data_IF_659686144162
#
_entry.id   IF_659686144162
#
_cell.length_a   1.000
_cell.length_b   1.000
_cell.length_c   1.000
_cell.angle_alpha   90.00
_cell.angle_beta   90.00
_cell.angle_gamma   90.00
#
_symmetry.space_group_name_H-M   'P 1'
#
loop_
_entity.id
_entity.type
_entity.pdbx_description
1 polymer ?
#
# COMPACT_ATOMS: atom_id res chain seq x y z
N UNK A 1 -26.01 -20.61 -12.53
CA UNK A 1 -26.18 -18.53 -12.33
C UNK A 1 -26.38 -18.04 -11.48
N UNK A 2 -27.00 -17.34 -10.50
CA UNK A 2 -26.86 -17.22 -8.93
C UNK A 2 -26.31 -17.87 -7.60
N UNK A 3 -26.55 -19.50 -7.77
CA UNK A 3 -25.45 -20.22 -6.97
C UNK A 3 -23.95 -20.18 -6.70
N UNK A 4 -23.71 -19.88 -8.52
CA UNK A 4 -21.93 -20.42 -8.13
C UNK A 4 -21.71 -18.75 -7.53
N UNK A 5 -22.25 -17.94 -8.13
CA UNK A 5 -21.35 -16.56 -7.64
C UNK A 5 -21.80 -16.36 -6.23
N UNK A 6 -23.02 -17.12 -5.37
CA UNK A 6 -23.18 -16.82 -4.16
C UNK A 6 -21.71 -17.61 -3.23
N UNK A 7 -21.75 -18.78 -4.15
CA UNK A 7 -20.27 -19.71 -3.52
C UNK A 7 -19.50 -19.16 -3.41
N UNK A 8 -19.00 -18.90 -4.57
CA UNK A 8 -16.90 -17.50 -4.90
C UNK A 8 -17.62 -16.57 -4.40
N UNK A 9 -18.55 -16.13 -3.68
CA UNK A 9 -18.72 -15.14 -2.94
C UNK A 9 -18.53 -14.86 -1.33
N UNK A 10 -18.89 -16.47 -0.94
CA UNK A 10 -18.91 -16.89 0.44
C UNK A 10 -17.42 -17.60 0.38
N UNK A 11 -16.97 -18.27 -0.26
CA UNK A 11 -15.72 -18.31 -0.54
C UNK A 11 -14.56 -17.75 0.02
N UNK A 12 -14.98 -16.50 -1.01
CA UNK A 12 -13.78 -15.10 -1.06
C UNK A 12 -13.86 -14.78 0.84
N UNK A 13 -15.42 -14.76 1.13
CA UNK A 13 -15.67 -14.07 2.34
C UNK A 13 -15.02 -14.99 3.43
N UNK A 14 -15.42 -16.20 3.41
CA UNK A 14 -14.65 -17.29 4.35
C UNK A 14 -12.83 -17.35 3.99
N UNK A 15 -12.43 -17.03 3.05
CA UNK A 15 -10.88 -16.96 2.07
C UNK A 15 -10.47 -15.88 3.25
N UNK A 16 -11.26 -14.32 3.56
CA UNK A 16 -10.97 -13.33 3.76
C UNK A 16 -10.65 -13.55 5.32
N UNK A 17 -12.06 -14.10 6.18
CA UNK A 17 -11.80 -14.59 7.36
C UNK A 17 -10.63 -15.16 7.52
N UNK A 18 -10.08 -15.95 7.42
CA UNK A 18 -9.37 -16.82 7.76
C UNK A 18 -8.09 -16.10 7.24
N UNK A 19 -7.92 -15.78 6.55
CA UNK A 19 -6.62 -14.55 6.48
C UNK A 19 -6.76 -13.68 6.93
N UNK A 20 -7.43 -13.01 7.41
CA UNK A 20 -8.19 -12.07 8.66
C UNK A 20 -7.68 -12.84 10.38
N UNK A 21 -8.12 -13.85 10.61
CA UNK A 21 -8.06 -14.64 12.03
C UNK A 21 -6.35 -14.96 11.62
N UNK A 22 -6.31 -15.31 10.58
CA UNK A 22 -4.48 -15.60 10.51
C UNK A 22 -3.46 -14.48 10.66
N UNK A 23 -3.97 -13.31 10.02
CA UNK A 23 -3.08 -11.70 10.34
C UNK A 23 -2.79 -11.76 12.08
N UNK A 24 -4.66 -11.63 12.63
CA UNK A 24 -4.76 -11.91 13.86
C UNK A 24 -4.13 -12.78 15.08
N UNK A 25 -4.11 -14.23 14.22
CA UNK A 25 -3.27 -14.95 15.12
C UNK A 25 -1.70 -14.58 15.47
N UNK A 26 -1.23 -14.41 13.78
CA UNK A 26 -0.20 -13.77 13.78
C UNK A 26 0.99 -12.55 15.14
N UNK A 27 -0.75 -11.74 14.74
CA UNK A 27 -0.74 -10.19 15.88
C UNK A 27 -0.69 -10.63 17.48
N UNK A 28 -1.15 -12.03 17.71
CA UNK A 28 -1.72 -12.47 19.22
C UNK A 28 -0.70 -13.19 19.81
N UNK A 29 -0.01 -14.29 19.15
CA UNK A 29 0.63 -15.38 19.15
C UNK A 29 2.16 -14.90 19.35
N UNK A 30 3.11 -16.13 20.29
CA UNK A 30 4.54 -16.05 20.77
C UNK A 30 4.50 -16.91 19.44
N UNK A 31 6.21 -16.75 18.73
CA UNK A 31 6.94 -17.01 17.55
C UNK A 31 6.42 -18.83 17.20
N UNK A 32 6.71 -19.41 18.19
CA UNK A 32 6.31 -20.62 18.18
C UNK A 32 4.94 -21.43 17.88
N UNK A 33 3.62 -20.68 17.89
CA UNK A 33 2.27 -20.91 16.77
C UNK A 33 2.74 -20.19 15.52
N UNK A 34 3.14 -19.28 15.19
CA UNK A 34 3.68 -19.33 13.88
C UNK A 34 3.86 -19.85 12.58
N UNK A 35 4.79 -20.34 13.11
CA UNK A 35 4.94 -21.78 12.19
C UNK A 35 4.44 -22.75 11.48
N UNK A 36 3.30 -23.52 12.78
CA UNK A 36 2.13 -24.12 12.14
C UNK A 36 1.39 -23.40 11.77
N UNK A 37 0.95 -22.16 11.47
CA UNK A 37 -0.33 -21.50 11.19
C UNK A 37 0.35 -21.28 9.32
N UNK A 38 1.92 -20.94 9.11
CA UNK A 38 2.15 -21.25 8.04
C UNK A 38 2.36 -22.63 6.94
N UNK A 39 1.95 -23.81 7.85
CA UNK A 39 2.11 -25.19 7.33
C UNK A 39 0.42 -25.16 6.89
N UNK A 40 -0.26 -24.86 7.61
CA UNK A 40 -1.39 -24.77 6.60
C UNK A 40 -1.83 -24.01 5.60
N UNK A 41 -1.24 -22.63 5.25
CA UNK A 41 -1.22 -22.08 4.24
C UNK A 41 -0.77 -22.36 3.27
N UNK A 42 0.12 -23.75 3.42
CA UNK A 42 1.27 -24.48 2.41
C UNK A 42 0.19 -25.60 1.65
N UNK A 43 -1.13 -25.83 2.58
CA UNK A 43 -1.49 -27.02 2.05
C UNK A 43 -2.81 -26.51 1.55
N UNK A 44 -3.37 -24.90 1.37
CA UNK A 44 -4.15 -24.54 0.57
C UNK A 44 -4.07 -23.63 -0.57
N UNK A 45 -2.53 -23.54 -1.03
CA UNK A 45 -2.16 -22.81 -1.88
C UNK A 45 -1.75 -23.58 -3.22
N UNK A 46 -2.44 -24.67 -3.15
CA UNK A 46 -1.35 -25.84 -3.81
C UNK A 46 -1.99 -26.11 -5.43
N UNK A 47 -2.61 -25.30 -5.90
CA UNK A 47 -3.53 -25.63 -7.38
C UNK A 47 -2.76 -24.20 -8.59
N UNK A 48 -1.36 -24.42 -8.75
CA UNK A 48 -0.44 -24.92 -10.19
C UNK A 48 -0.55 -23.98 -11.21
N UNK A 49 0.59 -23.39 -11.19
CA UNK A 49 1.62 -22.60 -12.77
C UNK A 49 3.27 -23.01 -11.77
N UNK A 50 3.87 -23.34 -12.65
CA UNK A 50 5.42 -23.71 -12.41
C UNK A 50 6.25 -22.86 -13.09
N UNK A 51 7.11 -22.07 -12.58
CA UNK A 51 8.01 -20.97 -12.91
C UNK A 51 10.07 -22.07 -13.24
N UNK A 52 11.03 -21.12 -13.83
CA UNK A 52 12.27 -21.54 -13.91
C UNK A 52 13.38 -21.15 -12.54
N UNK A 53 14.31 -21.97 -12.52
CA UNK A 53 15.58 -21.80 -11.77
C UNK A 53 15.79 -20.57 -11.07
N UNK A 54 16.10 -19.58 -12.62
CA UNK A 54 16.10 -17.88 -12.32
C UNK A 54 15.20 -16.94 -11.55
N UNK A 55 14.12 -17.30 -12.39
CA UNK A 55 12.63 -16.42 -11.60
C UNK A 55 12.62 -16.96 -10.01
N UNK A 56 12.91 -18.38 -9.71
CA UNK A 56 12.61 -18.54 -8.43
C UNK A 56 13.62 -17.88 -7.40
N UNK A 57 15.21 -17.38 -7.65
CA UNK A 57 15.82 -16.59 -7.20
C UNK A 57 15.74 -15.37 -6.96
N UNK A 58 15.22 -14.84 -8.08
CA UNK A 58 14.73 -13.12 -7.82
C UNK A 58 13.35 -12.89 -6.64
N UNK A 59 12.14 -13.68 -6.66
CA UNK A 59 11.64 -13.69 -5.92
C UNK A 59 12.14 -13.91 -4.32
N UNK A 60 12.99 -14.50 -4.24
CA UNK A 60 13.89 -14.94 -3.17
C UNK A 60 14.33 -13.41 -2.20
N UNK A 61 15.01 -12.15 -3.36
CA UNK A 61 15.23 -11.02 -2.82
C UNK A 61 13.97 -10.29 -2.64
N UNK A 62 13.01 -10.01 -3.30
CA UNK A 62 11.70 -9.11 -3.03
C UNK A 62 11.27 -8.95 -1.50
N UNK A 63 10.79 -10.77 -0.76
CA UNK A 63 10.33 -11.19 0.34
C UNK A 63 11.75 -10.68 1.17
N UNK A 64 13.05 -10.41 1.16
CA UNK A 64 14.00 -10.50 2.22
C UNK A 64 13.79 -8.81 2.35
N UNK A 65 13.36 -7.95 1.99
CA UNK A 65 13.31 -6.29 2.27
C UNK A 65 12.13 -5.58 2.51
N UNK A 66 10.77 -6.62 2.35
CA UNK A 66 9.38 -6.14 3.08
C UNK A 66 8.86 -6.17 4.28
N UNK A 67 9.98 -6.47 4.88
CA UNK A 67 9.24 -7.03 6.75
C UNK A 67 9.88 -6.48 8.23
N UNK A 68 10.70 -5.40 8.10
CA UNK A 68 12.07 -5.36 9.00
C UNK A 68 11.07 -5.44 10.31
N UNK A 69 9.71 -4.99 10.53
CA UNK A 69 9.37 -5.33 12.28
C UNK A 69 8.19 -6.59 11.88
N UNK A 70 8.06 -7.18 11.03
CA UNK A 70 7.13 -8.61 10.61
C UNK A 70 8.34 -9.32 10.60
N UNK A 71 9.71 -9.34 10.92
CA UNK A 71 10.82 -9.89 10.63
C UNK A 71 11.16 -11.30 11.29
N UNK A 72 10.22 -11.49 12.85
CA UNK A 72 10.47 -12.83 13.65
C UNK A 72 9.72 -13.96 12.93
N UNK A 73 8.84 -13.63 12.09
CA UNK A 73 7.66 -14.28 11.71
C UNK A 73 8.15 -15.25 10.63
N UNK A 74 9.12 -15.09 9.47
CA UNK A 74 9.21 -15.49 8.31
C UNK A 74 10.40 -16.48 8.44
N UNK A 75 11.01 -16.72 8.83
CA UNK A 75 12.54 -17.81 9.18
C UNK A 75 12.01 -18.94 8.31
N UNK A 76 11.05 -19.56 8.26
CA UNK A 76 10.59 -21.01 8.11
C UNK A 76 10.27 -21.48 6.84
N UNK A 77 9.72 -20.42 5.45
CA UNK A 77 8.88 -20.68 4.75
C UNK A 77 8.47 -20.06 3.38
N UNK A 78 8.74 -20.87 2.38
CA UNK A 78 9.13 -20.42 1.23
C UNK A 78 7.66 -20.50 0.45
N UNK A 79 7.49 -19.02 -0.56
CA UNK A 79 6.39 -18.79 -1.00
C UNK A 79 6.68 -18.12 -2.32
N UNK A 80 5.21 -18.87 -3.26
CA UNK A 80 5.03 -19.16 -4.80
C UNK A 80 4.56 -17.84 -5.62
N UNK A 81 4.58 -17.51 -6.97
CA UNK A 81 3.83 -16.29 -7.51
C UNK A 81 2.38 -16.20 -7.52
N UNK A 82 1.68 -17.17 -7.08
CA UNK A 82 0.32 -17.79 -7.06
C UNK A 82 0.17 -17.12 -5.34
N UNK A 83 0.99 -18.07 -4.12
CA UNK A 83 1.19 -17.28 -3.23
C UNK A 83 0.72 -15.90 -3.17
N UNK A 84 1.96 -15.08 -3.80
CA UNK A 84 2.05 -13.80 -3.73
C UNK A 84 0.96 -12.98 -4.26
N UNK A 85 0.44 -13.41 -5.12
CA UNK A 85 -1.00 -12.59 -5.98
C UNK A 85 -2.04 -12.95 -4.98
N UNK A 86 -1.91 -14.08 -4.73
CA UNK A 86 -3.10 -14.65 -3.52
C UNK A 86 -3.05 -13.48 -2.50
N UNK A 87 -2.03 -13.91 -1.72
CA UNK A 87 -1.46 -12.81 -0.38
C UNK A 87 -1.92 -11.00 -1.04
N UNK A 88 -1.01 -10.75 -1.93
CA UNK A 88 -1.91 -9.70 -2.42
C UNK A 88 -3.14 -8.73 -2.70
N UNK A 89 -3.81 -9.72 -3.47
CA UNK A 89 -5.47 -10.10 -3.17
C UNK A 89 -5.63 -10.31 -2.29
N UNK A 90 -5.88 -10.69 -1.25
CA UNK A 90 -6.27 -11.23 -0.41
C UNK A 90 -5.75 -9.63 0.78
N UNK A 91 -4.87 -9.19 1.00
CA UNK A 91 -4.50 -8.12 1.64
C UNK A 91 -5.53 -6.59 1.52
N UNK A 92 -5.80 -6.98 0.01
CA UNK A 92 -7.14 -5.82 -0.16
C UNK A 92 -5.87 -5.19 -1.03
N UNK A 93 -4.20 -5.38 -1.52
CA UNK A 93 -3.74 -4.09 -1.84
C UNK A 93 -3.79 -3.92 -3.34
N UNK A 94 -3.15 -2.74 -3.61
CA UNK A 94 -3.98 -2.07 -5.14
C UNK A 94 -2.31 -1.85 -6.22
N UNK A 95 -2.10 -2.88 -7.49
CA UNK A 95 -0.67 -2.80 -7.78
C UNK A 95 -1.01 -2.56 -9.27
N UNK A 96 -0.06 -2.16 -9.80
CA UNK A 96 -0.14 -1.91 -11.18
C UNK A 96 1.57 -3.04 -11.57
N UNK A 97 1.26 -4.47 -12.98
CA UNK A 97 2.30 -5.00 -13.39
C UNK A 97 2.70 -4.20 -14.24
N UNK A 98 2.76 -3.68 -14.73
CA UNK A 98 3.04 -3.00 -16.50
C UNK A 98 3.78 -1.23 -16.55
N UNK A 99 4.62 -1.47 -15.43
CA UNK A 99 4.48 -0.08 -15.12
C UNK A 99 4.07 1.13 -15.08
N UNK A 100 2.63 1.12 -15.13
CA UNK A 100 1.87 2.57 -15.40
C UNK A 100 1.64 2.83 -13.90
N UNK A 101 1.82 3.90 -13.57
CA UNK A 101 1.02 4.81 -12.28
C UNK A 101 -0.49 4.79 -12.88
N UNK A 102 -1.10 4.01 -12.33
CA UNK A 102 -2.34 3.26 -12.14
C UNK A 102 -3.29 3.54 -13.48
N UNK A 103 -3.95 4.80 -13.57
CA UNK A 103 -4.45 4.78 -14.84
C UNK A 103 -4.36 6.24 -15.99
N UNK A 104 -2.65 6.57 -15.18
CA UNK A 104 -2.41 8.34 -15.57
C UNK A 104 -1.71 8.04 -17.31
N UNK A 105 -1.32 7.21 -17.92
CA UNK A 105 -0.69 6.57 -18.54
C UNK A 105 1.08 7.08 -18.62
N UNK A 106 0.98 7.33 -17.65
CA UNK A 106 2.31 7.33 -17.30
C UNK A 106 2.75 5.96 -16.64
N UNK A 107 4.43 5.70 -17.21
CA UNK A 107 5.13 4.41 -17.10
C UNK A 107 6.28 5.29 -15.55
N UNK A 108 6.43 3.85 -14.24
CA UNK A 108 7.42 4.07 -13.99
C UNK A 108 7.92 3.07 -14.39
N UNK A 109 9.39 3.38 -14.36
CA UNK A 109 10.26 2.63 -14.53
C UNK A 109 11.07 1.90 -14.03
N UNK A 110 10.73 1.35 -12.67
CA UNK A 110 11.38 0.42 -11.52
C UNK A 110 10.00 0.03 -10.77
N UNK A 111 10.61 -0.78 -9.68
CA UNK A 111 9.71 -1.23 -8.60
C UNK A 111 9.65 -0.51 -7.58
N UNK A 112 8.12 -0.17 -7.11
CA UNK A 112 7.98 0.81 -5.98
C UNK A 112 6.97 0.22 -4.78
N UNK A 113 6.92 -0.24 -3.79
CA UNK A 113 5.91 -0.52 -2.84
C UNK A 113 5.97 0.46 -1.69
N UNK A 114 4.35 0.61 -1.31
CA UNK A 114 3.96 1.76 -0.10
C UNK A 114 3.23 0.74 0.62
N UNK A 115 3.72 0.61 2.04
CA UNK A 115 2.59 0.12 3.25
C UNK A 115 2.22 1.86 3.73
N UNK A 116 0.80 1.81 4.43
CA UNK A 116 0.59 2.64 5.43
C UNK A 116 -0.33 2.18 6.15
N UNK A 117 0.46 2.09 8.02
CA UNK A 117 -0.37 1.58 9.01
C UNK A 117 -1.06 3.11 9.43
N UNK A 118 -2.15 3.02 9.63
CA UNK A 118 -3.19 4.34 10.50
C UNK A 118 -3.06 3.20 11.83
N UNK A 119 -3.83 4.15 12.81
CA UNK A 119 -3.50 4.12 14.11
C UNK A 119 -2.23 4.17 14.94
N UNK A 120 -1.68 5.03 16.14
CA UNK A 120 -0.48 4.90 16.48
C UNK A 120 0.47 3.62 16.90
N UNK A 121 -0.50 2.35 16.97
CA UNK A 121 0.12 0.76 17.21
C UNK A 121 0.86 0.20 16.12
N UNK A 122 1.15 1.03 15.09
CA UNK A 122 2.17 0.06 13.75
C UNK A 122 3.33 0.86 13.57
N UNK A 123 3.96 0.15 12.36
CA UNK A 123 5.23 0.43 12.14
C UNK A 123 5.51 1.47 10.97
N UNK A 124 4.53 2.26 11.01
CA UNK A 124 3.86 3.28 9.86
C UNK A 124 3.82 3.46 8.52
N UNK A 125 4.83 4.57 8.48
CA UNK A 125 4.68 4.42 6.50
C UNK A 125 5.77 3.63 5.67
N UNK A 126 6.35 3.08 5.02
CA UNK A 126 6.96 2.15 4.10
C UNK A 126 6.65 3.23 3.08
N UNK A 127 8.00 3.75 1.98
CA UNK A 127 8.14 3.59 1.15
C UNK A 127 9.14 3.11 0.35
N UNK A 128 9.25 2.50 -0.34
CA UNK A 128 10.93 1.11 -0.52
C UNK A 128 10.84 1.53 -2.10
N UNK A 129 11.78 2.18 -2.27
CA UNK A 129 12.47 2.48 -3.91
C UNK A 129 13.79 2.30 -4.21
N UNK A 130 14.17 1.36 -5.22
CA UNK A 130 15.41 0.97 -5.03
C UNK A 130 16.15 0.68 -3.59
N UNK A 131 15.12 -0.12 -3.16
CA UNK A 131 16.19 -0.99 -2.06
C UNK A 131 16.17 0.33 -0.54
N UNK A 132 15.71 1.60 -0.71
CA UNK A 132 15.94 2.45 0.00
C UNK A 132 14.36 2.61 0.46
N UNK A 133 14.47 2.67 2.03
CA UNK A 133 12.61 3.28 2.50
C UNK A 133 12.71 4.52 2.77
N UNK A 134 12.12 5.40 1.90
CA UNK A 134 11.88 6.73 2.59
C UNK A 134 10.50 7.26 3.66
N UNK A 135 9.68 5.95 3.70
CA UNK A 135 9.05 6.07 5.19
C UNK A 135 9.54 6.42 6.31
N UNK A 136 8.81 6.19 7.55
CA UNK A 136 9.17 6.03 8.77
C UNK A 136 7.57 5.77 10.10
N UNK A 137 8.15 5.70 11.29
CA UNK A 137 7.32 5.09 12.38
C UNK A 137 6.82 6.35 12.86
N UNK A 138 7.20 7.71 12.23
CA UNK A 138 6.67 8.93 13.47
C UNK A 138 5.33 9.24 12.54
N UNK A 139 4.08 9.71 12.65
CA UNK A 139 3.07 10.07 12.52
C UNK A 139 3.16 11.04 11.48
N UNK A 140 2.29 10.93 10.86
CA UNK A 140 1.91 11.94 9.76
C UNK A 140 1.72 11.43 8.22
N UNK A 141 2.03 12.51 7.45
CA UNK A 141 2.03 12.16 5.56
C UNK A 141 3.12 12.08 5.35
N UNK A 142 3.67 11.01 4.48
CA UNK A 142 4.85 10.89 4.14
C UNK A 142 4.59 11.08 2.44
N UNK A 143 5.18 11.79 2.12
CA UNK A 143 5.45 12.21 0.57
C UNK A 143 7.22 12.00 0.00
N UNK A 144 7.41 11.41 -1.41
CA UNK A 144 7.88 11.18 -1.84
C UNK A 144 7.75 11.92 -3.33
N UNK A 145 8.16 12.87 -3.97
CA UNK A 145 8.32 13.45 -5.51
C UNK A 145 9.26 12.58 -6.05
N UNK A 146 9.16 12.34 -7.71
CA UNK A 146 10.34 12.19 -8.50
C UNK A 146 9.67 12.81 -9.79
N UNK A 147 11.09 13.08 -9.79
CA UNK A 147 10.91 13.81 -11.33
C UNK A 147 10.70 12.81 -12.93
N UNK A 148 9.95 13.09 -13.90
CA UNK A 148 9.47 12.54 -14.94
C UNK A 148 11.01 11.48 -15.46
N UNK A 149 10.61 10.29 -16.11
CA UNK A 149 11.69 9.95 -16.77
C UNK A 149 13.09 10.24 -16.80
N UNK A 150 14.35 9.96 -15.89
CA UNK A 150 14.64 8.82 -15.39
C UNK A 150 14.24 8.59 -13.97
N UNK A 151 12.50 9.41 -13.09
CA UNK A 151 12.06 9.60 -12.09
C UNK A 151 13.39 9.22 -10.89
N UNK A 152 14.50 10.54 -10.86
CA UNK A 152 14.96 10.77 -9.96
C UNK A 152 14.13 11.53 -8.38
N UNK A 153 14.57 11.12 -7.58
CA UNK A 153 14.01 12.02 -6.14
C UNK A 153 14.34 13.42 -6.83
N UNK A 154 12.88 14.34 -6.99
CA UNK A 154 12.89 15.61 -6.54
C UNK A 154 13.02 15.92 -5.07
N UNK A 155 11.80 15.82 -4.40
CA UNK A 155 11.99 15.95 -3.34
C UNK A 155 11.26 15.15 -1.72
N UNK A 156 11.48 15.16 -1.01
CA UNK A 156 10.49 13.79 -0.04
C UNK A 156 10.70 14.89 1.45
N UNK A 157 9.49 14.68 2.22
CA UNK A 157 9.14 15.63 3.52
C UNK A 157 8.15 14.80 3.99
N UNK A 158 7.83 14.84 5.40
CA UNK A 158 6.71 14.08 6.08
C UNK A 158 5.78 15.57 7.03
N UNK A 159 4.68 15.34 6.62
CA UNK A 159 4.09 16.57 7.69
C UNK A 159 3.00 15.81 8.86
N UNK A 160 3.07 16.58 9.37
CA UNK A 160 2.45 16.13 10.74
C UNK A 160 0.89 16.63 10.96
N UNK A 161 0.24 16.39 9.32
CA UNK A 161 -1.16 17.21 9.26
C UNK A 161 -2.14 16.82 10.97
N UNK A 162 -2.11 15.72 11.39
CA UNK A 162 -2.75 16.02 12.72
C UNK A 162 -2.43 16.68 13.82
N UNK A 163 -1.17 17.44 13.95
CA UNK A 163 -0.77 18.00 14.95
C UNK A 163 -1.11 19.50 14.62
N UNK A 164 -1.33 19.93 13.47
CA UNK A 164 -1.71 21.41 13.03
C UNK A 164 -1.98 21.43 11.74
N UNK A 165 -2.95 22.66 11.48
CA UNK A 165 -3.31 23.48 10.05
C UNK A 165 -2.57 24.10 9.80
N UNK A 166 -1.34 24.42 10.22
CA UNK A 166 0.00 24.69 9.91
C UNK A 166 0.76 23.67 8.98
N UNK A 167 1.09 22.38 9.43
CA UNK A 167 1.31 21.64 8.57
C UNK A 167 0.57 20.82 7.53
N UNK A 168 -1.10 21.25 7.61
CA UNK A 168 -1.48 21.04 6.62
C UNK A 168 -1.78 21.79 5.37
N UNK A 169 -1.37 23.51 5.89
CA UNK A 169 -0.61 24.46 4.54
C UNK A 169 0.43 24.16 4.59
N UNK A 170 1.88 23.54 4.42
CA UNK A 170 3.29 23.47 4.44
C UNK A 170 2.72 22.12 3.37
N UNK A 171 1.88 21.33 3.91
CA UNK A 171 2.12 20.20 2.58
C UNK A 171 1.54 21.03 1.15
N UNK A 172 0.18 21.63 1.71
CA UNK A 172 -0.82 21.99 0.41
C UNK A 172 0.33 22.72 -0.35
N UNK A 173 1.16 23.72 0.20
CA UNK A 173 2.34 24.05 -0.67
C UNK A 173 3.35 23.69 -1.15
N UNK A 174 3.82 22.79 -0.36
CA UNK A 174 5.15 22.00 -1.20
C UNK A 174 4.18 21.21 -2.04
N UNK A 175 2.94 20.67 -2.05
CA UNK A 175 2.64 19.91 -3.37
C UNK A 175 2.35 20.99 -4.53
N UNK A 176 2.00 21.61 -4.32
CA UNK A 176 1.28 23.40 -5.19
C UNK A 176 2.62 23.44 -6.07
N UNK A 177 3.89 23.25 -5.40
CA UNK A 177 4.94 23.93 -6.14
C UNK A 177 5.39 22.91 -7.15
N UNK A 178 4.78 21.62 -6.94
CA UNK A 178 5.62 20.22 -7.85
C UNK A 178 4.71 20.22 -9.07
N UNK A 179 6.03 20.45 -10.13
CA UNK A 179 5.44 20.80 -11.85
C UNK A 179 4.64 19.87 -12.31
N UNK A 180 3.96 19.91 -13.38
CA UNK A 180 2.97 18.86 -13.80
C UNK A 180 3.86 17.65 -14.59
N UNK A 181 3.64 16.53 -14.54
CA UNK A 181 4.37 14.98 -15.20
C UNK A 181 5.56 14.53 -14.19
N UNK A 182 5.09 14.95 -12.84
CA UNK A 182 5.86 14.96 -11.45
C UNK A 182 5.02 13.62 -10.71
N UNK A 183 5.83 12.52 -10.29
CA UNK A 183 5.11 11.44 -9.61
C UNK A 183 5.10 11.78 -8.45
N UNK A 184 4.24 11.62 -7.46
CA UNK A 184 4.10 11.40 -5.91
C UNK A 184 3.63 10.45 -5.92
N UNK A 185 4.21 10.02 -4.31
CA UNK A 185 4.12 8.71 -3.57
C UNK A 185 3.83 9.19 -2.10
N UNK A 186 2.61 8.52 -1.72
CA UNK A 186 2.12 9.07 -0.52
C UNK A 186 1.73 8.29 0.46
N UNK A 187 2.09 7.96 1.71
CA UNK A 187 1.88 7.19 2.35
C UNK A 187 1.98 7.76 4.15
N UNK A 188 0.62 7.29 5.00
CA UNK A 188 0.20 7.41 6.40
C UNK A 188 1.04 6.99 7.28
N UNK A 189 1.19 7.47 8.12
CA UNK A 189 1.57 7.17 9.54
C UNK A 189 0.70 7.10 10.47
N UNK A 190 0.13 6.72 11.44
CA UNK A 190 -0.88 6.44 12.55
C UNK A 190 -2.16 7.63 12.39
N UNK A 191 -2.60 8.48 12.09
CA UNK A 191 -3.41 9.77 11.59
C UNK A 191 -2.75 11.21 11.00
N UNK A 192 -3.32 11.48 9.73
CA UNK A 192 -2.71 12.68 8.45
C UNK A 192 -4.23 13.68 8.48
N UNK A 193 -5.81 12.99 9.01
CA UNK A 193 -6.83 14.13 8.39
C UNK A 193 -7.12 14.68 9.26
N UNK A 194 -6.79 14.78 11.08
CA UNK A 194 -7.70 15.71 11.67
C UNK A 194 -7.34 17.33 11.06
N UNK A 195 -6.38 18.10 10.90
CA UNK A 195 -6.54 19.14 10.12
C UNK A 195 -6.23 19.03 8.36
N UNK A 196 -6.64 17.98 7.65
CA UNK A 196 -6.58 18.05 6.75
C UNK A 196 -7.62 19.49 5.80
N UNK A 197 -7.42 20.27 5.32
CA UNK A 197 -8.09 21.56 4.18
C UNK A 197 -8.36 20.63 2.87
N UNK A 198 -9.19 22.21 2.84
CA UNK A 198 -9.77 21.90 1.07
C UNK A 198 -8.38 21.97 0.48
N UNK A 199 -7.84 23.02 0.47
CA UNK A 199 -6.41 23.22 -0.24
C UNK A 199 -5.62 21.93 -0.53
N UNK A 200 -5.20 21.41 0.58
CA UNK A 200 -4.88 20.05 0.71
C UNK A 200 -4.87 18.72 -0.14
N UNK A 201 -6.70 18.60 0.23
CA UNK A 201 -7.15 17.72 -0.72
C UNK A 201 -7.38 18.04 -2.49
N UNK A 202 -7.39 19.29 -2.55
CA UNK A 202 -7.31 19.51 -3.72
C UNK A 202 -5.84 19.48 -4.59
N UNK A 203 -4.91 19.61 -3.60
CA UNK A 203 -3.40 19.84 -3.97
C UNK A 203 -3.28 18.26 -4.51
N UNK A 204 -3.72 17.20 -3.22
CA UNK A 204 -3.81 15.83 -3.40
C UNK A 204 -4.35 15.06 -4.69
N UNK A 205 -5.68 15.79 -4.55
CA UNK A 205 -6.33 15.69 -6.18
C UNK A 205 -6.03 15.15 -7.67
N UNK A 206 -5.05 17.02 -7.63
CA UNK A 206 -3.96 17.67 -8.84
C UNK A 206 -2.96 16.44 -9.07
N UNK A 207 -2.84 15.01 -8.38
CA UNK A 207 -2.06 13.41 -8.11
C UNK A 207 -3.32 12.44 -8.98
N UNK A 208 -4.19 13.11 -9.16
CA UNK A 208 -5.14 12.29 -9.63
C UNK A 208 -6.25 11.30 -8.52
N UNK A 209 -5.44 11.42 -7.21
CA UNK A 209 -6.11 10.98 -6.36
C UNK A 209 -7.52 11.20 -6.41
N UNK A 210 -8.76 10.19 -5.72
CA UNK A 210 -9.74 10.77 -5.56
C UNK A 210 -10.84 10.45 -4.38
N UNK A 211 -11.44 11.02 -3.98
CA UNK A 211 -12.40 11.18 -2.74
C UNK A 211 -13.30 9.77 -2.67
N UNK A 212 -12.70 8.58 -2.26
CA UNK A 212 -13.18 7.61 -2.30
C UNK A 212 -13.59 6.90 -0.78
N UNK A 213 -13.77 7.79 0.09
CA UNK A 213 -13.87 7.50 1.65
C UNK A 213 -15.45 8.34 2.21
N UNK A 214 -15.72 8.31 3.11
CA UNK A 214 -16.71 9.00 3.77
C UNK A 214 -16.26 8.65 4.94
N UNK A 215 -16.33 10.10 5.95
CA UNK A 215 -16.42 11.31 6.85
C UNK A 215 -17.52 11.42 7.46
N UNK A 216 -18.60 10.98 8.13
CA UNK A 216 -20.30 11.28 8.01
C UNK A 216 -20.77 11.74 7.10
N UNK A 217 -21.23 12.26 6.05
CA UNK A 217 -21.90 12.46 4.97
C UNK A 217 -21.06 13.17 3.76
N UNK A 218 -19.88 13.46 4.30
CA UNK A 218 -18.82 14.04 3.61
C UNK A 218 -17.97 12.84 2.89
N UNK A 219 -17.41 13.40 1.58
CA UNK A 219 -16.86 12.63 0.82
C UNK A 219 -15.19 13.05 1.03
N UNK A 220 -14.28 12.15 1.61
CA UNK A 220 -12.75 12.41 2.19
C UNK A 220 -12.16 11.59 1.23
N UNK A 221 -10.88 11.91 1.01
CA UNK A 221 -9.39 10.96 0.40
C UNK A 221 -9.33 10.10 1.34
N UNK A 222 -9.20 10.08 2.79
CA UNK A 222 -9.30 9.12 3.60
C UNK A 222 -9.54 9.84 5.19
N UNK A 223 -10.45 9.10 6.12
CA UNK A 223 -10.97 9.08 7.59
C UNK A 223 -9.42 9.46 8.59
N UNK A 224 -9.96 9.60 9.63
CA UNK A 224 -9.87 9.30 10.83
C UNK A 224 -8.74 8.24 11.19
N UNK A 225 -7.64 8.18 11.31
CA UNK A 225 -6.64 6.99 11.77
C UNK A 225 -6.73 6.31 10.98
N UNK A 226 -7.29 6.14 9.28
CA UNK A 226 -6.94 5.28 8.07
C UNK A 226 -5.50 5.36 7.91
N UNK A 227 -5.39 3.76 7.31
CA UNK A 227 -4.26 3.89 6.42
C UNK A 227 -4.73 4.30 4.92
N UNK A 228 -3.55 5.15 4.58
CA UNK A 228 -4.09 5.48 3.53
C UNK A 228 -2.45 5.68 2.44
N UNK A 229 -2.20 4.86 1.19
CA UNK A 229 -1.30 4.58 0.47
C UNK A 229 -1.68 5.03 -1.05
N UNK A 230 -0.67 5.20 -1.97
CA UNK A 230 -1.24 6.00 -3.27
C UNK A 230 0.01 6.54 -3.68
N UNK A 231 0.03 6.21 -5.34
CA UNK A 231 0.85 7.26 -6.10
C UNK A 231 0.30 7.70 -7.36
N UNK A 232 0.65 8.72 -7.75
CA UNK A 232 -0.02 9.57 -9.30
C UNK A 232 0.84 10.28 -9.73
N UNK A 233 0.22 11.01 -10.12
CA UNK A 233 0.62 11.92 -11.32
C UNK A 233 0.52 13.57 -11.19
N UNK A 234 1.20 14.29 -10.96
CA UNK A 234 0.94 16.15 -10.94
C UNK A 234 0.27 16.52 -12.54
N UNK A 235 -0.79 17.06 -12.54
CA UNK A 235 -1.69 17.43 -13.37
C UNK A 235 -2.55 16.50 -13.86
N UNK A 236 -2.61 14.67 -13.08
CA UNK A 236 -3.37 13.94 -13.76
C UNK A 236 -4.94 14.05 -13.71
N UNK A 237 -5.99 13.58 -14.07
CA UNK A 237 -7.61 13.46 -14.00
C UNK A 237 -7.69 13.11 -12.72
N UNK A 238 -8.53 13.20 -12.02
CA UNK A 238 -8.86 13.14 -10.89
C UNK A 238 -9.68 10.97 -11.17
N UNK A 239 -9.05 10.25 -9.86
CA UNK A 239 -9.19 9.12 -9.76
C UNK A 239 -8.47 8.26 -10.80
N UNK A 240 -7.71 8.69 -11.48
CA UNK A 240 -6.57 8.22 -12.21
C UNK A 240 -5.70 7.36 -11.58
N UNK A 241 -5.32 8.36 -10.25
CA UNK A 241 -4.24 7.64 -9.49
C UNK A 241 -3.97 6.01 -8.92
N UNK A 242 -3.22 5.34 -8.59
CA UNK A 242 -3.37 3.61 -8.00
C UNK A 242 -3.26 4.69 -6.29
N UNK A 243 -4.56 4.37 -5.64
CA UNK A 243 -4.76 4.89 -4.11
C UNK A 243 -5.17 3.47 -3.69
N UNK A 244 -4.64 3.02 -2.79
CA UNK A 244 -5.51 2.17 -1.51
C UNK A 244 -5.95 3.01 -0.04
N UNK A 245 -6.83 2.08 0.44
CA UNK A 245 -6.87 2.71 1.85
C UNK A 245 -7.79 2.00 2.80
N UNK A 246 -7.30 1.71 4.33
CA UNK A 246 -8.21 1.01 5.22
C UNK A 246 -8.55 2.11 6.22
N UNK A 247 -9.86 1.66 6.54
CA UNK A 247 -10.81 2.27 7.73
C UNK A 247 -10.32 1.62 8.67
N UNK A 248 -9.86 2.78 9.89
CA UNK A 248 -10.15 2.52 11.04
C UNK A 248 -11.21 2.07 11.70
N UNK A 249 -10.98 0.87 12.59
CA UNK A 249 -12.50 0.71 13.65
C UNK A 249 -12.57 0.71 14.54
N UNK A 250 -13.05 1.82 15.96
CA UNK A 250 -12.62 1.93 17.35
C UNK A 250 -13.18 0.88 17.67
N UNK A 251 -12.49 0.11 18.42
CA UNK A 251 -12.54 -1.49 19.53
C UNK A 251 -12.57 -2.80 18.76
N UNK A 252 -11.98 -2.72 17.58
CA UNK A 252 -11.14 -3.41 16.83
C UNK A 252 -9.54 -3.52 16.97
N UNK A 253 -9.04 -4.47 17.96
CA UNK A 253 -7.19 -4.32 18.09
C UNK A 253 -6.91 -4.96 16.98
N UNK A 254 -7.27 -3.97 15.94
CA UNK A 254 -6.41 -4.27 14.73
C UNK A 254 -5.87 -2.48 14.37
N UNK A 255 -4.85 -2.65 13.09
CA UNK A 255 -4.14 -1.82 12.90
C UNK A 255 -4.39 -1.45 11.41
N UNK A 256 -5.25 -0.75 10.72
CA UNK A 256 -5.50 -0.38 9.33
C UNK A 256 -4.33 -0.62 8.56
N UNK A 257 -4.50 -1.35 7.25
CA UNK A 257 -3.27 -1.16 6.45
C UNK A 257 -3.73 -1.14 4.94
N UNK A 258 -3.04 -0.16 4.31
CA UNK A 258 -3.20 -0.10 3.04
C UNK A 258 -1.69 -0.38 1.91
N UNK A 259 -1.83 -0.99 0.94
CA UNK A 259 -0.68 -1.60 0.46
C UNK A 259 -0.98 -1.29 -1.35
N UNK A 260 0.17 -0.51 -1.52
CA UNK A 260 0.60 -0.24 -3.14
C UNK A 260 1.56 -0.27 -3.39
N UNK A 261 1.89 -0.74 -4.60
CA UNK A 261 2.85 -0.92 -5.71
C UNK A 261 2.80 -0.49 -7.26
N UNK A 262 3.82 -0.31 -7.88
CA UNK A 262 4.14 -0.67 -9.05
C UNK A 262 4.82 -1.58 -9.38
N UNK A 263 5.34 -2.68 -10.14
CA UNK A 263 6.08 -3.19 -10.49
C UNK A 263 6.45 -3.17 -11.77
N UNK A 264 7.74 -3.15 -12.49
CA UNK A 264 8.28 -2.90 -13.88
C UNK A 264 7.65 -4.16 -14.71
N UNK A 265 7.02 -4.02 -15.75
CA UNK A 265 6.88 -4.44 -16.52
C UNK A 265 7.76 -5.33 -17.16
N UNK A 266 8.36 -6.55 -17.93
CA UNK A 266 9.13 -6.86 -18.78
C UNK A 266 9.11 -5.59 -20.02
N UNK A 267 10.36 -5.26 -20.91
CA UNK A 267 10.14 -4.91 -21.82
C UNK A 267 10.52 -6.21 -22.76
N UNK A 268 9.64 -6.58 -23.45
CA UNK A 268 9.90 -7.14 -24.24
C UNK A 268 10.28 -6.28 -25.31
N UNK A 269 11.66 -6.63 -25.95
CA UNK A 269 12.18 -6.53 -27.34
C UNK A 269 12.17 -7.00 -28.11
N UNK A 270 11.10 -6.30 -29.19
CA UNK A 270 10.60 -6.64 -30.23
C UNK A 270 11.83 -6.84 -31.21
#
# INVERSE_FOLDING_TARGET
>A
GKQNKKDLSNERLELRKNVYELLDACHSSEIDSKDNLLVSLKNQLSSSYVLDKNQKRMIRSVWKALTYSAWKCLDNIEFTESHILDFLSLSGAEFCFNSEVGATKEKFMDDIFIVSEGSSEGSGAQILYQGRNYGGNRRGFYVVVFTPFPHRIFRSDRFDVWESKNEATRMAQFLEEIPNGYVGVFAVADEASENMTTELEEALISFGFSKKTYDGWEQKIFGYSYAFAGVGVKGAEEGTALQNWARYEPGKKKIPVAIVGIMKGEVKND
#
